data_IF_321650819774
#
_entry.id   IF_321650819774
#
_cell.length_a   1.000
_cell.length_b   1.000
_cell.length_c   1.000
_cell.angle_alpha   90.00
_cell.angle_beta   90.00
_cell.angle_gamma   90.00
#
_symmetry.space_group_name_H-M   'P 1'
#
loop_
_entity.id
_entity.type
_entity.pdbx_description
1 polymer ?
#
# COMPACT_ATOMS: atom_id res chain seq x y z
N UNK A 1 15.83 3.08 5.08
CA UNK A 1 16.20 4.15 5.96
C UNK A 1 15.53 5.31 6.92
N UNK A 2 15.96 5.49 7.88
CA UNK A 2 15.13 6.03 8.85
C UNK A 2 15.86 7.48 9.02
N UNK A 3 15.22 8.32 9.75
CA UNK A 3 15.73 9.51 10.02
C UNK A 3 15.46 9.94 12.02
N UNK A 4 16.44 9.88 12.14
CA UNK A 4 15.78 9.83 14.05
C UNK A 4 16.32 11.49 14.49
N UNK A 5 16.90 12.27 13.58
CA UNK A 5 16.82 13.10 14.12
C UNK A 5 17.45 14.66 12.83
N UNK A 6 17.23 15.94 13.10
CA UNK A 6 17.69 17.16 12.23
C UNK A 6 19.20 16.58 10.91
N UNK A 7 19.66 15.55 11.97
CA UNK A 7 21.14 15.35 11.09
C UNK A 7 21.35 14.09 11.35
N UNK A 8 20.97 13.14 12.09
CA UNK A 8 20.81 11.80 12.13
C UNK A 8 20.00 10.77 11.64
N UNK A 9 20.93 9.84 10.47
CA UNK A 9 20.17 8.30 9.74
C UNK A 9 20.95 7.25 9.82
N UNK A 10 19.92 6.22 9.86
CA UNK A 10 20.46 4.91 9.31
C UNK A 10 19.47 3.71 8.77
N UNK A 11 20.38 2.97 7.74
CA UNK A 11 19.72 2.19 6.63
C UNK A 11 20.38 0.98 7.10
N UNK A 12 19.24 0.25 6.67
CA UNK A 12 19.46 -1.53 6.83
C UNK A 12 18.78 -2.13 5.56
N UNK A 13 19.71 -2.99 4.79
CA UNK A 13 19.62 -3.31 4.06
C UNK A 13 18.78 -4.93 4.04
N UNK A 14 17.07 -4.69 3.37
CA UNK A 14 16.67 -5.73 3.01
C UNK A 14 17.28 -7.05 2.68
N UNK A 15 16.81 -8.36 3.62
CA UNK A 15 17.58 -9.23 3.07
C UNK A 15 16.47 -10.28 2.04
N UNK A 16 17.53 -10.87 1.18
CA UNK A 16 16.70 -11.05 0.01
C UNK A 16 15.41 -11.87 0.02
N UNK A 17 15.47 -12.93 1.07
CA UNK A 17 14.40 -13.70 1.61
C UNK A 17 13.49 -13.33 2.21
N UNK A 18 13.44 -12.02 3.26
CA UNK A 18 12.49 -11.57 3.67
C UNK A 18 11.98 -10.20 3.53
N UNK A 19 11.00 -9.68 4.07
CA UNK A 19 10.34 -8.79 3.85
C UNK A 19 9.99 -7.74 5.36
N UNK A 20 10.00 -6.48 5.48
CA UNK A 20 9.25 -5.82 6.61
C UNK A 20 7.99 -4.93 5.88
N UNK A 21 7.14 -4.79 7.15
CA UNK A 21 5.97 -3.94 7.36
C UNK A 21 6.38 -3.09 8.45
N UNK A 22 6.19 -1.53 7.97
CA UNK A 22 7.01 -0.64 8.30
C UNK A 22 5.57 0.61 9.01
N UNK A 23 5.57 0.94 10.19
CA UNK A 23 4.15 1.43 10.29
C UNK A 23 4.42 3.02 10.52
N UNK A 24 4.57 3.70 11.43
CA UNK A 24 4.53 5.12 11.81
C UNK A 24 5.45 5.07 12.91
N UNK A 25 6.44 4.41 13.13
CA UNK A 25 7.20 4.17 14.30
C UNK A 25 8.60 3.61 13.34
N UNK A 26 9.88 4.35 14.27
CA UNK A 26 11.26 4.16 14.22
C UNK A 26 10.92 2.34 14.54
N UNK A 27 11.59 1.82 13.33
CA UNK A 27 12.01 0.08 13.65
C UNK A 27 13.12 -0.43 13.43
N UNK A 28 14.13 0.35 12.78
CA UNK A 28 15.36 -0.17 12.50
C UNK A 28 15.94 -0.33 13.86
N UNK A 29 16.20 -1.80 13.88
CA UNK A 29 16.77 -2.18 15.43
C UNK A 29 18.42 -1.55 15.81
N UNK A 30 19.12 -3.15 16.32
CA UNK A 30 20.88 -3.14 16.40
C UNK A 30 21.55 -3.19 15.07
N UNK A 31 21.73 -1.96 14.92
CA UNK A 31 22.25 -2.02 14.11
C UNK A 31 24.07 -2.92 14.04
N UNK A 32 24.91 -2.68 13.21
CA UNK A 32 26.35 -3.38 13.03
C UNK A 32 27.08 -2.57 12.18
N UNK A 33 27.65 -1.57 13.00
CA UNK A 33 28.02 -0.89 12.09
C UNK A 33 29.53 -1.13 11.19
N UNK A 34 29.95 -2.21 11.78
CA UNK A 34 30.99 -2.58 10.94
C UNK A 34 30.64 -3.93 9.74
N UNK A 35 29.73 -3.92 9.43
CA UNK A 35 28.28 -4.55 8.57
C UNK A 35 28.32 -3.52 7.52
N UNK A 36 29.12 -2.82 6.51
CA UNK A 36 28.75 -1.94 5.96
C UNK A 36 27.93 -2.15 4.40
N UNK A 37 28.03 -4.12 4.33
CA UNK A 37 26.99 -4.56 3.16
C UNK A 37 25.89 -4.33 3.63
N UNK A 38 25.51 -4.30 4.72
CA UNK A 38 23.79 -4.51 5.41
C UNK A 38 23.55 -2.99 6.24
N UNK A 39 24.14 -2.70 6.57
CA UNK A 39 24.17 -1.54 7.24
C UNK A 39 25.11 0.01 7.17
N UNK A 40 24.22 1.25 6.57
CA UNK A 40 24.53 1.99 6.89
C UNK A 40 24.52 3.44 7.60
N UNK A 41 25.05 4.19 8.45
CA UNK A 41 24.80 5.30 9.19
C UNK A 41 25.18 6.37 9.34
N UNK A 42 24.76 8.05 9.85
CA UNK A 42 25.80 8.91 9.93
C UNK A 42 26.34 8.84 10.60
N UNK A 43 28.12 9.55 9.92
CA UNK A 43 29.17 9.42 10.76
C UNK A 43 28.90 9.99 12.29
N UNK A 44 29.75 9.26 13.26
CA UNK A 44 29.79 9.19 14.21
C UNK A 44 28.44 8.58 15.03
N UNK A 45 27.50 8.39 14.81
CA UNK A 45 26.10 8.14 15.09
C UNK A 45 26.22 7.66 16.86
N UNK A 46 27.37 6.35 16.72
CA UNK A 46 27.55 5.49 17.74
C UNK A 46 28.11 6.33 19.38
N UNK A 47 28.91 7.09 18.91
CA UNK A 47 29.46 8.32 19.28
C UNK A 47 28.82 9.44 20.27
N UNK A 48 27.69 9.78 19.03
CA UNK A 48 26.54 10.77 19.53
C UNK A 48 25.98 9.88 20.62
N UNK A 49 25.14 8.71 20.21
CA UNK A 49 24.43 7.97 21.04
C UNK A 49 24.94 7.68 22.62
N UNK A 50 26.05 7.38 22.55
CA UNK A 50 27.01 7.25 23.69
C UNK A 50 27.23 8.42 24.84
N UNK A 51 27.43 9.66 24.33
CA UNK A 51 27.45 10.88 24.55
C UNK A 51 26.65 11.25 25.42
N UNK A 52 24.94 10.99 24.40
CA UNK A 52 23.75 11.80 25.32
C UNK A 52 22.71 11.06 25.76
N UNK A 53 23.61 9.51 26.05
CA UNK A 53 23.09 8.25 26.36
C UNK A 53 21.58 7.97 26.04
N UNK A 54 21.46 7.59 25.23
CA UNK A 54 20.13 7.65 24.18
C UNK A 54 19.77 6.45 24.15
N UNK A 55 21.04 5.50 23.71
CA UNK A 55 20.32 3.94 24.05
C UNK A 55 22.25 3.35 24.45
N UNK A 56 22.34 1.79 24.58
CA UNK A 56 23.63 1.38 25.15
C UNK A 56 24.14 1.21 23.97
N UNK A 57 25.39 1.83 23.60
CA UNK A 57 26.55 1.28 22.65
C UNK A 57 27.56 0.10 23.08
N UNK A 58 27.69 -1.01 22.46
CA UNK A 58 28.04 -2.01 22.43
C UNK A 58 29.04 -2.68 21.14
N UNK A 59 30.90 -2.32 21.22
CA UNK A 59 31.24 -2.88 19.86
C UNK A 59 30.80 -2.84 18.64
N UNK A 60 30.49 -1.33 18.62
CA UNK A 60 30.14 -0.96 17.30
C UNK A 60 28.68 -1.33 17.25
N UNK A 61 27.69 -1.87 17.95
CA UNK A 61 26.30 -1.69 17.76
C UNK A 61 25.44 -0.48 18.12
N UNK A 62 24.23 -0.54 17.74
CA UNK A 62 23.76 0.46 18.16
C UNK A 62 22.24 0.17 18.22
N UNK A 63 21.49 0.61 18.71
CA UNK A 63 19.94 -0.02 18.90
C UNK A 63 19.21 1.44 18.25
N UNK A 64 18.44 1.77 16.59
CA UNK A 64 18.22 2.43 16.68
C UNK A 64 17.11 3.24 16.64
N UNK A 65 16.08 2.48 16.65
CA UNK A 65 14.90 2.38 17.37
C UNK A 65 14.64 2.60 19.00
N UNK A 66 15.43 2.03 19.41
CA UNK A 66 15.81 2.56 21.27
C UNK A 66 16.47 3.94 21.01
N UNK A 67 17.32 4.63 20.54
CA UNK A 67 17.87 5.94 20.54
C UNK A 67 17.16 6.84 20.11
N UNK A 68 16.40 6.83 18.94
CA UNK A 68 15.29 7.62 18.57
C UNK A 68 14.38 7.25 18.17
N UNK A 69 13.49 5.84 18.49
CA UNK A 69 12.38 5.85 18.12
C UNK A 69 11.12 6.35 19.63
N UNK A 70 10.29 5.81 19.50
CA UNK A 70 9.14 5.98 20.61
C UNK A 70 8.85 4.12 20.81
N UNK A 71 8.36 4.01 22.23
CA UNK A 71 7.83 2.95 22.44
C UNK A 71 6.58 2.80 23.50
N UNK A 72 5.73 3.39 23.17
CA UNK A 72 4.40 3.85 24.37
C UNK A 72 2.88 3.12 23.94
N UNK A 73 2.29 4.15 24.87
CA UNK A 73 1.01 3.83 24.40
C UNK A 73 0.11 3.70 23.39
N UNK A 74 0.59 4.86 22.35
CA UNK A 74 -0.28 5.16 21.18
C UNK A 74 0.41 4.30 20.08
N UNK A 75 1.70 3.83 20.52
CA UNK A 75 2.07 2.58 19.11
C UNK A 75 1.57 1.32 19.68
N UNK A 76 1.21 0.97 20.90
CA UNK A 76 0.05 -0.20 21.12
C UNK A 76 -0.77 -0.41 20.20
N UNK A 77 -1.55 0.71 20.06
CA UNK A 77 -2.90 1.06 19.07
C UNK A 77 -2.61 1.41 17.78
N UNK A 78 -1.41 2.24 17.53
CA UNK A 78 -1.29 3.23 16.09
C UNK A 78 -0.76 2.35 15.32
N UNK A 79 0.18 1.57 15.76
CA UNK A 79 1.86 1.17 15.14
C UNK A 79 1.80 0.04 15.06
N UNK A 80 1.74 -0.80 16.45
CA UNK A 80 1.81 -2.22 16.12
C UNK A 80 0.91 -3.57 15.75
N UNK A 81 -0.32 -3.10 15.92
CA UNK A 81 -1.52 -3.70 14.88
C UNK A 81 -1.35 -3.87 14.15
N UNK A 82 -1.14 -3.20 12.70
CA UNK A 82 -0.47 -2.76 11.58
C UNK A 82 0.57 -3.34 11.21
N UNK A 83 1.82 -3.53 11.79
CA UNK A 83 2.61 -4.46 11.68
C UNK A 83 2.31 -5.92 11.67
N UNK A 84 1.58 -6.35 13.09
CA UNK A 84 1.20 -7.44 13.11
C UNK A 84 0.14 -7.85 11.73
N UNK A 85 -0.73 -7.52 11.58
CA UNK A 85 -1.67 -7.69 10.23
C UNK A 85 -0.76 -7.96 9.03
N UNK A 86 0.10 -7.21 8.80
CA UNK A 86 1.22 -7.47 7.26
C UNK A 86 1.27 -8.73 7.63
N UNK A 87 2.32 -9.33 8.98
CA UNK A 87 2.65 -10.37 9.45
C UNK A 87 2.02 -11.02 9.05
N UNK A 88 0.67 -11.12 9.97
CA UNK A 88 -0.08 -12.26 10.19
C UNK A 88 -0.78 -12.21 8.54
N UNK A 89 -0.72 -12.09 7.66
CA UNK A 89 -1.01 -12.33 6.35
C UNK A 89 -0.19 -13.04 5.62
N UNK A 90 1.34 -12.10 5.65
CA UNK A 90 2.41 -12.81 5.18
C UNK A 90 3.21 -13.99 5.50
N UNK A 91 2.94 -14.44 6.87
CA UNK A 91 3.65 -15.32 7.95
C UNK A 91 2.70 -15.85 8.52
N UNK A 92 1.02 -16.58 8.23
CA UNK A 92 0.32 -17.00 9.15
C UNK A 92 0.82 -18.41 9.70
N UNK A 93 1.51 -19.30 9.85
CA UNK A 93 2.58 -19.88 10.48
C UNK A 93 2.79 -19.34 11.40
N UNK A 94 3.19 -18.46 11.63
CA UNK A 94 3.29 -18.03 13.16
C UNK A 94 2.41 -16.79 13.86
N UNK A 95 2.22 -17.90 14.34
CA UNK A 95 1.34 -17.01 15.58
C UNK A 95 1.29 -16.25 16.58
N UNK A 96 0.89 -14.70 15.97
CA UNK A 96 1.31 -13.30 17.21
C UNK A 96 -0.12 -12.56 17.53
N UNK A 97 -0.34 -12.22 18.63
CA UNK A 97 -0.97 -11.37 18.77
C UNK A 97 -0.92 -9.56 18.58
N UNK A 98 -2.40 -9.20 18.42
CA UNK A 98 -2.77 -7.89 18.11
C UNK A 98 -1.69 -6.71 18.99
N UNK A 99 -1.50 -7.01 20.26
CA UNK A 99 -1.13 -6.69 21.51
C UNK A 99 0.30 -6.96 21.36
N UNK A 100 1.33 -7.91 20.74
CA UNK A 100 2.48 -7.85 20.45
C UNK A 100 3.43 -6.64 20.25
N UNK A 101 4.21 -6.55 21.68
CA UNK A 101 5.11 -5.16 21.09
C UNK A 101 6.59 -5.50 20.57
N UNK A 102 6.92 -6.76 20.29
CA UNK A 102 8.00 -7.43 20.14
C UNK A 102 8.57 -7.66 18.50
N UNK A 103 7.31 -6.88 17.49
CA UNK A 103 7.54 -7.59 16.27
C UNK A 103 8.59 -7.48 15.45
N UNK A 104 9.26 -8.39 14.85
CA UNK A 104 10.54 -8.67 14.24
C UNK A 104 10.11 -7.20 12.85
N UNK A 105 11.46 -6.72 12.77
CA UNK A 105 11.76 -5.83 11.51
C UNK A 105 11.40 -6.86 10.47
N UNK A 106 12.14 -8.07 9.85
CA UNK A 106 12.36 -8.68 9.45
C UNK A 106 11.80 -10.14 9.35
N UNK A 107 10.83 -11.03 8.65
CA UNK A 107 10.00 -11.44 8.82
C UNK A 107 10.85 -12.56 7.53
N UNK A 108 10.58 -14.03 7.46
CA UNK A 108 10.83 -14.81 6.06
C UNK A 108 9.12 -15.19 5.79
N UNK A 109 8.54 -14.36 4.81
CA UNK A 109 7.18 -15.21 4.04
C UNK A 109 7.21 -16.57 4.75
N UNK A 110 5.89 -17.26 4.53
CA UNK A 110 5.38 -18.55 4.12
C UNK A 110 5.49 -19.02 2.71
N UNK A 111 5.00 -17.84 2.25
CA UNK A 111 5.03 -18.20 0.88
C UNK A 111 5.56 -16.82 0.16
N UNK A 112 5.84 -16.97 -1.33
CA UNK A 112 6.55 -15.80 -2.29
C UNK A 112 5.42 -14.90 -2.39
N UNK A 113 6.02 -13.28 -2.04
CA UNK A 113 5.34 -12.43 -2.41
C UNK A 113 4.86 -12.11 -3.07
N UNK A 114 3.29 -12.14 -4.16
CA UNK A 114 3.31 -11.04 -5.34
C UNK A 114 3.07 -10.09 -4.90
N UNK A 115 2.64 -9.08 -5.83
CA UNK A 115 2.22 -7.93 -6.23
C UNK A 115 0.98 -8.03 -5.35
N UNK A 116 0.26 -9.08 -5.97
CA UNK A 116 -1.67 -8.95 -5.69
C UNK A 116 -1.61 -9.10 -3.84
N UNK A 117 -0.50 -9.99 -2.90
CA UNK A 117 -0.57 -10.49 -1.65
C UNK A 117 0.06 -8.95 -1.33
N UNK A 118 0.43 -8.21 -1.68
CA UNK A 118 1.23 -6.72 -1.36
C UNK A 118 0.03 -5.71 -1.66
N UNK A 119 -0.84 -6.11 -2.36
CA UNK A 119 -2.30 -4.96 -2.68
C UNK A 119 -3.07 -5.28 -1.58
N UNK A 120 -3.42 -6.23 -1.26
CA UNK A 120 -3.96 -7.42 0.01
C UNK A 120 -3.34 -6.45 1.30
N UNK A 121 -2.61 -6.51 1.56
CA UNK A 121 -2.03 -5.65 2.75
C UNK A 121 -2.04 -4.50 3.23
N UNK A 122 -1.76 -3.72 1.84
CA UNK A 122 -2.13 -2.65 1.67
C UNK A 122 -3.47 -2.17 2.12
N UNK A 123 -4.50 -3.08 1.42
CA UNK A 123 -5.93 -2.65 1.41
C UNK A 123 -6.69 -3.46 2.33
N UNK A 124 -5.58 -3.89 3.35
CA UNK A 124 -6.18 -4.71 5.00
C UNK A 124 -6.86 -3.05 6.00
N UNK A 125 -7.61 -3.58 7.02
CA UNK A 125 -8.17 -3.33 7.30
C UNK A 125 -8.44 -4.05 8.84
N UNK A 126 -7.54 -5.09 9.07
CA UNK A 126 -7.53 -6.16 9.61
C UNK A 126 -8.76 -7.71 9.45
N UNK A 127 -8.71 -7.52 8.12
CA UNK A 127 -9.69 -8.57 7.28
C UNK A 127 -9.64 -9.79 8.03
N UNK A 128 -10.79 -10.50 8.41
CA UNK A 128 -10.88 -12.04 8.75
C UNK A 128 -10.89 -11.77 10.35
N UNK A 129 -10.97 -10.82 10.77
CA UNK A 129 -10.40 -10.83 12.67
C UNK A 129 -11.58 -9.90 13.33
N UNK A 130 -12.00 -10.27 14.30
CA UNK A 130 -12.69 -9.62 15.06
C UNK A 130 -12.50 -7.84 15.36
N UNK A 131 -10.98 -7.95 15.10
CA UNK A 131 -10.68 -6.48 14.70
C UNK A 131 -11.10 -5.37 13.83
N UNK A 132 -11.86 -6.30 12.49
CA UNK A 132 -12.23 -5.74 11.07
C UNK A 132 -12.91 -4.50 11.58
N UNK A 133 -11.97 -3.46 10.89
CA UNK A 133 -12.71 -1.58 11.09
C UNK A 133 -13.30 -1.61 9.80
N UNK A 134 -13.85 -1.87 9.41
CA UNK A 134 -14.68 -1.89 7.77
C UNK A 134 -15.92 -1.07 8.77
N UNK A 135 -15.77 0.44 8.40
CA UNK A 135 -16.41 1.15 8.57
C UNK A 135 -17.36 1.63 10.21
N UNK A 136 -16.37 0.56 11.14
CA UNK A 136 -16.30 1.22 12.58
C UNK A 136 -15.22 0.87 13.09
N UNK A 137 -14.87 1.74 13.57
CA UNK A 137 -13.70 1.28 14.71
C UNK A 137 -13.30 0.69 15.34
N UNK A 138 -13.35 -0.70 15.53
CA UNK A 138 -12.96 -1.99 16.04
C UNK A 138 -11.84 -1.90 17.11
N UNK A 139 -12.06 -2.31 18.42
CA UNK A 139 -10.75 -2.41 19.26
C UNK A 139 -9.80 -1.59 19.88
N UNK A 140 -10.05 -0.33 19.08
CA UNK A 140 -9.00 1.00 19.29
C UNK A 140 -7.74 1.15 18.28
N UNK A 141 -7.98 0.01 17.42
CA UNK A 141 -6.79 -0.60 16.61
C UNK A 141 -6.78 0.52 15.37
N UNK A 142 -5.75 1.10 14.87
CA UNK A 142 -5.26 1.49 13.25
C UNK A 142 -5.17 0.80 12.74
N UNK A 143 -6.42 0.58 12.06
CA UNK A 143 -6.16 -0.23 10.55
C UNK A 143 -5.04 0.03 9.57
N UNK A 144 -4.15 -0.93 8.87
CA UNK A 144 -3.69 -0.02 7.51
C UNK A 144 -4.23 0.82 6.45
N UNK A 145 -5.23 -0.07 6.07
CA UNK A 145 -5.91 1.18 5.06
C UNK A 145 -6.65 1.58 5.75
N UNK A 146 -7.54 3.06 5.68
CA UNK A 146 -8.02 4.33 6.13
C UNK A 146 -9.16 4.41 4.57
N UNK A 147 -10.24 5.42 5.27
CA UNK A 147 -11.08 6.01 4.09
C UNK A 147 -10.44 6.99 3.90
N UNK A 148 -9.07 7.56 4.70
CA UNK A 148 -8.44 9.32 4.15
C UNK A 148 -7.35 8.52 3.12
N UNK A 149 -7.22 7.42 3.23
CA UNK A 149 -5.71 7.48 2.14
C UNK A 149 -6.24 7.74 1.20
N UNK A 150 -5.44 9.15 0.07
CA UNK A 150 -4.70 9.18 -0.78
C UNK A 150 -4.54 9.24 -2.15
N UNK A 151 -3.67 8.05 -1.51
CA UNK A 151 -3.20 7.15 -2.52
C UNK A 151 -2.73 5.96 -2.11
N UNK A 152 -2.02 4.67 -2.81
CA UNK A 152 -1.53 3.62 -1.82
C UNK A 152 -0.64 3.02 -3.64
N UNK A 153 0.80 2.99 -3.20
CA UNK A 153 1.46 2.58 -4.71
C UNK A 153 2.53 1.20 -3.78
N UNK A 154 2.87 0.71 -5.45
CA UNK A 154 3.59 -0.28 -4.89
C UNK A 154 4.68 -0.40 -6.26
N UNK A 155 6.19 -0.39 -5.93
CA UNK A 155 6.99 0.42 -6.70
C UNK A 155 7.65 -1.10 -7.44
N UNK A 156 7.53 -1.56 -8.39
CA UNK A 156 8.03 -2.95 -8.61
C UNK A 156 9.47 -3.29 -9.54
N UNK A 157 10.87 -3.05 -9.58
CA UNK A 157 11.46 -3.27 -10.50
C UNK A 157 11.82 -4.82 -10.48
N UNK A 158 11.44 -5.78 -11.74
CA UNK A 158 11.07 -6.86 -12.36
C UNK A 158 12.46 -6.89 -12.75
N UNK A 159 13.06 -8.53 -12.93
CA UNK A 159 14.41 -8.81 -13.30
C UNK A 159 14.35 -10.12 -14.65
N UNK A 160 13.20 -10.17 -14.98
CA UNK A 160 12.83 -11.07 -15.90
C UNK A 160 12.40 -10.46 -17.36
N UNK A 161 13.19 -9.40 -17.30
CA UNK A 161 12.16 -8.31 -18.53
C UNK A 161 13.10 -7.49 -18.29
N UNK A 162 13.67 -6.68 -19.94
CA UNK A 162 14.92 -6.34 -20.33
C UNK A 162 14.73 -4.54 -19.40
N UNK A 163 15.96 -3.94 -19.03
CA UNK A 163 15.91 -2.90 -18.09
C UNK A 163 14.92 -1.56 -18.26
N UNK A 164 14.75 -1.55 -19.62
CA UNK A 164 13.86 -0.73 -19.89
C UNK A 164 12.22 -0.39 -19.60
N UNK A 165 12.05 -1.85 -19.59
CA UNK A 165 10.30 -1.91 -19.26
C UNK A 165 10.28 -2.78 -17.51
N UNK A 166 11.51 -3.03 -17.04
CA UNK A 166 11.74 -3.42 -15.57
C UNK A 166 10.83 -2.64 -14.65
N UNK A 167 10.94 -1.15 -14.48
CA UNK A 167 10.18 -0.46 -13.56
C UNK A 167 8.43 -0.49 -13.43
N UNK A 168 7.99 -0.92 -13.09
CA UNK A 168 6.51 -0.42 -12.91
C UNK A 168 5.96 -0.21 -12.00
N UNK A 169 5.08 0.87 -11.50
CA UNK A 169 4.50 1.70 -10.73
C UNK A 169 2.72 1.43 -10.24
N UNK A 170 2.44 0.32 -9.83
CA UNK A 170 1.36 -0.08 -9.72
C UNK A 170 0.78 1.15 -8.58
N UNK A 171 -0.17 1.67 -9.06
CA UNK A 171 -1.04 2.99 -8.47
C UNK A 171 -2.17 2.72 -8.28
N UNK A 172 -2.48 2.95 -6.80
CA UNK A 172 -4.52 3.40 -6.39
C UNK A 172 -4.50 4.32 -5.89
N UNK A 173 -5.39 4.87 -6.65
CA UNK A 173 -6.16 6.86 -6.21
C UNK A 173 -7.05 6.19 -4.91
N UNK A 174 -7.05 7.06 -4.25
CA UNK A 174 -7.75 6.88 -2.97
C UNK A 174 -7.67 5.51 -1.81
N UNK A 175 -8.63 4.90 -1.50
CA UNK A 175 -8.83 3.88 -0.74
C UNK A 175 -8.52 2.56 -1.24
N UNK A 176 -7.40 1.66 -1.31
CA UNK A 176 -7.13 0.46 -2.46
C UNK A 176 -8.54 -0.72 -1.98
N UNK A 177 -8.53 -0.29 -0.49
CA UNK A 177 -9.71 -1.58 0.07
C UNK A 177 -11.24 -1.38 -1.13
N UNK A 178 -11.43 -0.13 -2.02
CA UNK A 178 -12.31 0.13 -2.66
C UNK A 178 -12.18 0.83 -3.83
N UNK A 179 -10.68 1.01 -4.38
CA UNK A 179 -10.06 1.45 -5.61
C UNK A 179 -9.21 0.40 -5.92
N UNK A 180 -8.02 0.21 -7.14
CA UNK A 180 -7.71 -0.80 -7.82
C UNK A 180 -6.56 -0.09 -8.42
N UNK A 181 -5.36 -1.23 -8.38
CA UNK A 181 -3.97 -0.74 -8.49
C UNK A 181 -3.66 -0.83 -10.20
N UNK A 182 -3.65 0.35 -10.48
CA UNK A 182 -3.55 0.02 -11.97
C UNK A 182 -1.67 0.11 -12.14
N UNK A 183 -1.38 -0.96 -13.19
CA UNK A 183 0.26 -0.85 -13.16
C UNK A 183 0.76 0.13 -14.45
N UNK A 184 1.38 1.18 -14.12
CA UNK A 184 1.87 2.09 -15.04
C UNK A 184 3.46 2.07 -14.94
N UNK A 185 4.09 1.47 -16.65
CA UNK A 185 5.07 1.85 -17.06
C UNK A 185 6.15 3.02 -16.30
N UNK A 186 7.22 2.97 -15.79
CA UNK A 186 8.08 3.83 -15.51
C UNK A 186 8.95 5.04 -16.55
N UNK A 187 9.03 4.24 -17.78
CA UNK A 187 9.97 4.76 -18.73
C UNK A 187 9.16 4.79 -19.97
N UNK A 188 8.90 6.45 -19.38
CA UNK A 188 7.22 6.89 -20.15
C UNK A 188 8.15 8.62 -20.05
N UNK A 189 7.43 9.37 -21.47
CA UNK A 189 7.71 10.30 -20.81
C UNK A 189 6.64 11.69 -20.56
N UNK A 190 5.11 10.78 -20.13
CA UNK A 190 4.12 11.61 -19.59
C UNK A 190 3.21 10.29 -19.23
N UNK A 191 2.29 11.23 -18.08
CA UNK A 191 1.55 10.01 -17.58
C UNK A 191 0.04 10.27 -17.75
N UNK A 192 -0.82 9.02 -17.56
CA UNK A 192 -2.13 9.33 -17.85
C UNK A 192 -2.82 11.07 -17.35
N UNK A 193 -3.68 11.51 -17.94
CA UNK A 193 -4.02 12.82 -18.08
C UNK A 193 -5.22 12.58 -16.65
N UNK A 194 -5.93 11.52 -16.26
CA UNK A 194 -6.81 11.57 -15.10
C UNK A 194 -5.50 11.08 -13.81
N UNK A 195 -4.43 10.88 -13.64
CA UNK A 195 -4.01 11.00 -12.94
C UNK A 195 -3.24 12.52 -12.73
N UNK A 196 -3.12 13.30 -13.88
CA UNK A 196 -2.36 14.30 -13.43
C UNK A 196 -3.10 15.18 -12.95
N UNK A 197 -4.41 15.62 -13.05
CA UNK A 197 -5.71 15.82 -12.73
C UNK A 197 -5.69 15.82 -11.05
N UNK A 198 -6.39 16.60 -10.48
CA UNK A 198 -6.60 16.39 -9.15
C UNK A 198 -6.64 17.63 -8.34
N UNK A 199 -7.81 18.32 -7.78
CA UNK A 199 -8.24 19.71 -6.71
C UNK A 199 -8.83 19.12 -5.55
N UNK A 200 -8.52 19.99 -4.21
CA UNK A 200 -9.18 19.65 -3.28
C UNK A 200 -10.88 19.72 -3.22
N UNK A 201 -11.56 19.93 -4.70
CA UNK A 201 -12.23 19.66 -4.62
C UNK A 201 -12.95 18.71 -5.64
N UNK A 202 -14.40 17.89 -5.67
CA UNK A 202 -15.05 17.09 -6.38
C UNK A 202 -14.92 17.34 -8.01
N UNK A 203 -14.62 16.38 -8.93
CA UNK A 203 -14.53 16.57 -10.04
C UNK A 203 -15.02 15.16 -10.72
N UNK A 204 -15.27 15.20 -11.99
CA UNK A 204 -15.80 14.03 -12.71
C UNK A 204 -14.45 13.12 -13.55
N UNK A 205 -13.65 13.86 -13.74
CA UNK A 205 -11.91 13.57 -15.02
C UNK A 205 -10.96 12.74 -14.27
N UNK A 206 -10.51 13.40 -12.55
CA UNK A 206 -10.07 12.61 -11.87
C UNK A 206 -9.92 11.55 -11.49
N UNK A 207 -8.58 10.46 -11.61
CA UNK A 207 -8.71 9.00 -10.93
C UNK A 207 -9.06 9.19 -9.69
N UNK A 208 -8.41 10.46 -8.92
CA UNK A 208 -8.61 10.44 -7.81
C UNK A 208 -10.73 10.47 -7.11
N UNK A 209 -10.74 11.23 -7.36
CA UNK A 209 -12.28 11.52 -7.13
C UNK A 209 -13.20 10.57 -8.08
N UNK A 210 -13.14 9.90 -8.93
CA UNK A 210 -13.43 8.54 -9.27
C UNK A 210 -13.55 7.69 -8.03
N UNK A 211 -12.52 7.16 -7.84
CA UNK A 211 -12.57 6.42 -6.88
C UNK A 211 -12.81 6.25 -5.48
N UNK A 212 -12.93 7.84 -4.95
CA UNK A 212 -13.04 8.17 -3.71
C UNK A 212 -14.98 8.49 -3.84
N UNK A 213 -15.20 8.77 -4.94
CA UNK A 213 -16.91 8.41 -5.13
C UNK A 213 -17.56 6.86 -4.43
N UNK A 214 -16.43 6.08 -5.31
CA UNK A 214 -16.87 4.61 -5.17
C UNK A 214 -16.87 4.25 -3.40
N UNK A 215 -15.94 5.07 -3.32
CA UNK A 215 -15.49 4.54 -1.47
C UNK A 215 -17.10 5.26 -1.00
N UNK A 216 -17.13 6.36 -1.33
CA UNK A 216 -18.63 7.51 -0.66
C UNK A 216 -19.76 6.37 -0.48
N UNK A 217 -20.12 6.43 -1.79
CA UNK A 217 -21.42 5.17 -2.57
C UNK A 217 -21.50 3.84 -1.59
N UNK A 218 -20.09 3.56 -1.14
CA UNK A 218 -20.20 2.02 -0.31
C UNK A 218 -20.69 2.19 1.13
N UNK A 219 -20.39 4.13 1.49
CA UNK A 219 -20.32 3.84 3.22
C UNK A 219 -21.61 3.40 3.94
N UNK A 220 -22.46 3.88 2.98
CA UNK A 220 -24.09 3.55 4.05
C UNK A 220 -24.37 2.24 3.86
N UNK A 221 -23.77 1.33 3.12
CA UNK A 221 -23.85 -0.30 3.15
C UNK A 221 -22.72 -1.35 2.44
N UNK A 222 -21.69 -1.04 3.36
CA UNK A 222 -20.10 -1.25 3.19
C UNK A 222 -20.11 -2.83 2.87
N UNK A 223 -20.48 -3.46 3.94
CA UNK A 223 -20.41 -4.76 3.77
C UNK A 223 -21.01 -5.51 2.46
N UNK A 224 -22.23 -4.90 2.82
CA UNK A 224 -23.51 -5.27 1.32
C UNK A 224 -22.52 -4.99 0.06
N UNK A 225 -22.50 -3.83 -0.59
CA UNK A 225 -21.78 -3.44 -1.73
C UNK A 225 -20.66 -3.49 -1.91
N UNK A 226 -19.85 -3.06 -1.14
CA UNK A 226 -18.40 -3.88 -1.61
C UNK A 226 -18.41 -5.11 -1.38
N UNK A 227 -19.01 -6.52 -0.78
CA UNK A 227 -18.73 -7.82 -1.56
C UNK A 227 -19.72 -8.17 -2.76
N UNK A 228 -20.52 -7.27 -2.57
CA UNK A 228 -21.67 -7.65 -3.95
C UNK A 228 -21.23 -6.81 -5.13
N UNK A 229 -20.47 -5.57 -5.13
CA UNK A 229 -19.99 -5.00 -6.76
C UNK A 229 -18.53 -5.01 -6.32
N UNK A 230 -18.16 -4.15 -5.80
CA UNK A 230 -17.14 -3.66 -5.71
C UNK A 230 -15.84 -4.99 -5.84
N UNK A 231 -15.97 -5.73 -5.21
CA UNK A 231 -14.86 -6.58 -4.80
C UNK A 231 -15.07 -7.62 -6.25
N UNK A 232 -16.40 -7.85 -6.85
CA UNK A 232 -15.97 -8.51 -8.36
C UNK A 232 -15.68 -7.83 -9.36
N UNK A 233 -15.89 -6.29 -9.38
CA UNK A 233 -15.69 -5.09 -10.44
C UNK A 233 -13.78 -5.26 -10.30
N UNK A 234 -13.20 -4.94 -8.91
CA UNK A 234 -12.00 -5.30 -8.83
C UNK A 234 -11.21 -6.57 -9.33
N UNK A 235 -12.22 -7.86 -8.87
CA UNK A 235 -11.01 -9.01 -9.22
C UNK A 235 -11.14 -8.84 -11.18
N UNK A 236 -12.18 -8.82 -12.05
CA UNK A 236 -12.08 -8.70 -13.20
C UNK A 236 -11.49 -7.96 -13.35
N UNK A 237 -10.96 -6.45 -13.69
CA UNK A 237 -10.38 -5.59 -14.24
C UNK A 237 -8.87 -5.94 -12.99
N UNK A 238 -8.66 -6.00 -12.14
CA UNK A 238 -6.83 -6.71 -11.71
C UNK A 238 -6.59 -7.97 -12.65
N UNK A 239 -7.04 -8.79 -13.11
CA UNK A 239 -6.82 -10.15 -14.32
C UNK A 239 -6.91 -8.79 -15.34
N UNK A 240 -7.76 -8.08 -15.90
CA UNK A 240 -7.22 -7.33 -17.61
C UNK A 240 -6.20 -6.55 -17.24
N UNK A 241 -6.01 -6.03 -16.26
CA UNK A 241 -4.93 -5.05 -16.16
C UNK A 241 -2.95 -6.42 -15.93
N UNK A 242 -3.83 -7.38 -15.78
CA UNK A 242 -2.04 -8.30 -15.61
C UNK A 242 -1.86 -8.85 -17.10
N UNK A 243 -3.30 -9.13 -17.78
CA UNK A 243 -3.25 -9.55 -19.19
C UNK A 243 -2.95 -8.79 -19.87
N UNK A 244 -3.20 -7.12 -19.81
CA UNK A 244 -2.51 -6.11 -20.66
C UNK A 244 -1.01 -5.83 -20.25
N UNK A 245 -0.61 -5.68 -19.29
CA UNK A 245 0.68 -5.78 -18.80
C UNK A 245 1.80 -6.98 -19.43
N UNK A 246 1.07 -7.84 -19.63
CA UNK A 246 1.42 -8.96 -19.86
C UNK A 246 2.30 -9.04 -21.73
N UNK A 247 0.82 -8.54 -22.19
CA UNK A 247 0.27 -8.50 -23.34
C UNK A 247 1.61 -7.13 -24.19
N UNK A 248 1.32 -6.03 -23.06
CA UNK A 248 2.53 -5.09 -23.32
C UNK A 248 3.88 -5.51 -23.24
N UNK A 249 4.47 -6.22 -22.26
CA UNK A 249 5.48 -7.00 -22.29
C UNK A 249 6.28 -7.52 -23.60
N UNK A 250 5.10 -8.12 -23.98
CA UNK A 250 5.51 -8.81 -25.56
C UNK A 250 5.87 -7.98 -26.53
N UNK A 251 5.43 -7.11 -26.39
CA UNK A 251 5.25 -5.91 -27.67
C UNK A 251 6.68 -5.01 -27.45
N UNK A 252 6.68 -4.25 -26.19
CA UNK A 252 7.79 -3.46 -25.79
C UNK A 252 9.02 -4.46 -26.03
N UNK A 253 9.45 -5.58 -25.98
CA UNK A 253 10.55 -6.34 -25.91
C UNK A 253 11.29 -5.72 -27.43
N UNK A 254 10.35 -5.67 -28.51
CA UNK A 254 10.73 -5.40 -29.44
C UNK A 254 11.22 -4.08 -30.11
N UNK A 255 10.78 -2.90 -29.26
CA UNK A 255 10.50 -1.46 -29.05
C UNK A 255 12.01 -1.18 -28.31
N UNK A 256 12.37 0.22 -28.64
CA UNK A 256 13.47 0.64 -27.96
C UNK A 256 13.23 2.59 -28.31
N UNK A 257 14.40 2.99 -27.49
CA UNK A 257 14.42 4.38 -26.92
C UNK A 257 12.97 5.03 -27.40
N UNK A 258 12.37 6.45 -28.15
CA UNK A 258 11.24 7.51 -28.05
C UNK A 258 9.99 6.21 -28.72
N UNK A 259 10.18 5.74 -29.29
CA UNK A 259 9.37 4.47 -29.69
C UNK A 259 8.49 3.62 -28.49
N UNK A 260 9.63 2.63 -27.81
CA UNK A 260 9.02 2.30 -26.56
C UNK A 260 8.55 3.28 -25.68
N UNK A 261 9.43 4.21 -24.94
CA UNK A 261 8.49 5.59 -24.31
C UNK A 261 6.87 5.52 -24.70
N UNK A 262 6.96 5.50 -25.83
CA UNK A 262 5.49 6.38 -26.18
C UNK A 262 4.31 5.47 -26.37
N UNK A 263 5.61 4.20 -26.65
CA UNK A 263 4.27 2.88 -26.73
C UNK A 263 4.11 2.51 -25.11
N UNK A 264 4.86 2.59 -24.18
CA UNK A 264 4.38 2.62 -22.93
C UNK A 264 3.55 3.68 -22.38
N UNK A 265 3.56 4.85 -22.77
CA UNK A 265 3.03 5.92 -22.17
C UNK A 265 1.48 5.67 -22.85
N UNK A 266 1.30 5.25 -23.79
CA UNK A 266 -0.35 5.06 -24.76
C UNK A 266 -0.69 3.68 -24.21
N UNK A 267 -0.16 2.52 -23.73
CA UNK A 267 -0.47 1.45 -22.42
C UNK A 267 -1.09 1.92 -21.15
N UNK A 268 -0.21 3.01 -20.77
CA UNK A 268 -0.64 3.51 -19.16
C UNK A 268 -2.01 4.15 -19.51
N UNK A 269 -1.98 4.78 -20.49
CA UNK A 269 -3.40 5.55 -20.78
C UNK A 269 -4.72 4.59 -20.75
N UNK A 270 -4.43 3.58 -21.61
CA UNK A 270 -5.30 2.62 -22.12
C UNK A 270 -5.79 2.08 -20.83
N UNK A 271 -5.21 1.59 -19.90
CA UNK A 271 -5.11 0.76 -18.77
C UNK A 271 -6.02 1.82 -17.82
N UNK A 272 -5.28 3.24 -17.57
CA UNK A 272 -5.57 4.21 -16.81
C UNK A 272 -7.37 4.28 -17.10
N UNK A 273 -8.00 4.17 -18.53
CA UNK A 273 -8.92 4.59 -19.09
C UNK A 273 -9.80 3.67 -18.62
N UNK A 274 -9.37 1.76 -18.99
CA UNK A 274 -9.87 0.94 -18.71
C UNK A 274 -10.49 1.33 -16.98
N UNK A 275 -9.62 1.65 -16.47
CA UNK A 275 -9.72 1.30 -14.91
C UNK A 275 -10.92 1.78 -14.56
N UNK A 276 -10.75 3.41 -15.25
CA UNK A 276 -12.07 4.57 -14.38
C UNK A 276 -12.96 4.31 -15.45
N UNK A 277 -13.29 3.93 -16.66
CA UNK A 277 -14.42 3.63 -17.16
C UNK A 277 -15.11 2.58 -16.34
N UNK A 278 -14.47 1.41 -16.00
CA UNK A 278 -15.12 0.37 -15.21
C UNK A 278 -15.40 0.90 -13.58
N UNK A 279 -15.09 1.75 -13.04
CA UNK A 279 -15.40 2.23 -11.55
C UNK A 279 -16.40 4.07 -11.99
N UNK A 280 -16.37 4.39 -12.95
CA UNK A 280 -17.85 5.25 -13.37
C UNK A 280 -18.73 3.73 -13.56
N UNK A 281 -19.07 3.25 -14.32
CA UNK A 281 -19.87 2.37 -14.33
C UNK A 281 -20.06 1.77 -13.31
N UNK A 282 -19.17 1.52 -12.55
CA UNK A 282 -19.93 0.70 -11.32
C UNK A 282 -20.18 1.64 -9.80
N UNK A 283 -19.78 2.95 -10.16
CA UNK A 283 -20.24 4.14 -9.39
C UNK A 283 -22.02 4.64 -9.94
N UNK A 284 -22.55 4.42 -11.26
CA UNK A 284 -23.80 4.44 -11.64
C UNK A 284 -24.71 3.81 -11.26
N UNK A 285 -23.78 2.12 -10.95
CA UNK A 285 -24.57 1.32 -10.82
C UNK A 285 -24.42 1.10 -8.95
N UNK A 286 -23.79 1.83 -8.44
CA UNK A 286 -24.03 1.83 -6.97
C UNK A 286 -25.12 2.80 -6.22
N UNK A 287 -24.77 4.01 -7.04
CA UNK A 287 -26.08 4.85 -6.72
C UNK A 287 -27.55 4.37 -6.57
N UNK A 288 -28.10 3.46 -7.97
CA UNK A 288 -29.35 2.66 -8.28
C UNK A 288 -29.23 1.72 -6.86
N UNK A 289 -28.32 1.27 -6.65
CA UNK A 289 -28.28 0.16 -5.78
C UNK A 289 -28.34 0.58 -4.14
N UNK A 290 -27.43 1.79 -3.83
CA UNK A 290 -27.55 2.35 -2.66
C UNK A 290 -29.12 2.86 -2.53
N UNK A 291 -29.35 3.73 -2.98
CA UNK A 291 -31.02 3.75 -2.75
C UNK A 291 -32.05 3.14 -2.96
N UNK A 292 -32.10 1.76 -3.66
CA UNK A 292 -32.43 0.63 -3.08
C UNK A 292 -32.84 0.48 -1.93
N UNK A 293 -31.70 0.57 -1.23
CA UNK A 293 -31.42 0.15 0.43
C UNK A 293 -32.27 1.15 1.32
N UNK A 294 -32.77 1.70 0.77
CA UNK A 294 -33.32 3.18 1.68
C UNK A 294 -34.77 2.39 2.25
N UNK A 295 -35.31 2.21 3.73
CA UNK A 295 -36.16 1.79 4.60
C UNK A 295 -37.82 2.63 4.73
N UNK A 296 -37.57 3.82 3.70
CA UNK A 296 -38.58 4.68 3.47
C UNK A 296 -39.13 3.97 2.05
N UNK A 297 -40.25 3.04 2.59
CA UNK A 297 -41.37 2.94 1.17
C UNK A 297 -42.60 3.98 1.28
N UNK A 298 -43.42 3.98 0.02
CA UNK A 298 -44.46 4.89 0.19
C UNK A 298 -45.50 3.35 0.43
N UNK A 299 -46.41 3.34 1.75
CA UNK A 299 -47.52 2.85 1.63
C UNK A 299 -48.35 3.00 0.56
N UNK A 300 -48.86 1.67 -0.24
CA UNK A 300 -49.93 2.33 -1.13
C UNK A 300 -51.09 2.27 -0.70
N UNK A 301 -51.22 2.12 0.91
CA UNK A 301 -52.59 2.40 1.22
C UNK A 301 -53.10 3.11 2.41
N UNK A 302 -51.64 4.02 1.87
CA UNK A 302 -52.01 5.41 2.94
C UNK A 302 -52.13 6.28 2.10
#
# INVERSE_FOLDING_TARGET
MEIGSGHTWAAVRVPNDKYAVIANQTSIGTLKLNDHANYLASPGLAKFVKRHHLAQVTQNRVNYAQAFGTNNKLDATYNWPRVWDGQRLLTPSKKQSIKQHDLALFMKPDQKISVATVQRVLASHFNGTKYDSNGKWVGGYRPINVPTDVESHILQIRNDVPAEIAGVQWLAMASPATSVYVPFYTNVNTTPYQYQSGTDQPDQSSAYWTYKLTRVLTDPYRNKLINKDVRPAQKKLNHQLQVNLKQSDQTAQQLTGSTLSNYLAQQNQQNADLAQNTFEKLNQKLIVDSSRQTKIVHHQDL
#
